data_IF_795853575389
#
_entry.id   IF_795853575389
#
_cell.length_a   1.000
_cell.length_b   1.000
_cell.length_c   1.000
_cell.angle_alpha   90.00
_cell.angle_beta   90.00
_cell.angle_gamma   90.00
#
_symmetry.space_group_name_H-M   'P 1'
#
loop_
_entity.id
_entity.type
_entity.pdbx_description
1 polymer ?
#
# COMPACT_ATOMS: atom_id res chain seq x y z
N UNK A 1 -4.28 8.65 -8.09
CA UNK A 1 -5.46 8.50 -6.67
C UNK A 1 -4.91 7.56 -5.78
N UNK A 2 -4.21 6.26 -6.53
CA UNK A 2 -3.66 5.23 -5.69
C UNK A 2 -2.93 5.21 -4.29
N UNK A 3 -2.08 6.19 -4.34
CA UNK A 3 -1.40 6.75 -2.91
C UNK A 3 -2.53 7.45 -1.84
N UNK A 4 -3.32 7.94 -2.42
CA UNK A 4 -4.43 8.27 -1.48
C UNK A 4 -5.06 7.58 -0.57
N UNK A 5 -5.30 6.84 -1.70
CA UNK A 5 -6.37 5.57 -1.21
C UNK A 5 -5.70 4.80 -0.67
N UNK A 6 -4.28 3.78 -0.54
CA UNK A 6 -3.85 3.47 0.37
C UNK A 6 -3.31 3.71 1.30
N UNK A 7 -2.91 5.73 1.74
CA UNK A 7 -2.76 5.86 3.05
C UNK A 7 -3.98 6.06 3.48
N UNK A 8 -4.92 6.19 2.92
CA UNK A 8 -6.26 6.11 4.04
C UNK A 8 -7.12 5.02 4.41
N UNK A 9 -6.62 3.85 3.44
CA UNK A 9 -6.74 2.22 3.98
C UNK A 9 -5.47 2.09 5.11
N UNK A 10 -4.23 2.03 4.84
CA UNK A 10 -3.60 1.86 5.53
C UNK A 10 -3.66 2.17 7.18
N UNK A 11 -4.01 4.15 7.12
CA UNK A 11 -4.06 4.56 7.69
C UNK A 11 -5.46 3.98 8.68
N UNK A 12 -6.37 3.72 8.26
CA UNK A 12 -8.27 3.40 8.76
C UNK A 12 -7.73 2.13 9.31
N UNK A 13 -7.31 1.15 8.86
CA UNK A 13 -6.72 -0.15 9.52
C UNK A 13 -5.97 -0.37 10.45
N UNK A 14 -4.87 0.72 10.52
CA UNK A 14 -4.17 0.75 11.54
C UNK A 14 -4.29 1.25 12.83
N UNK A 15 -5.48 2.47 12.69
CA UNK A 15 -6.15 3.60 14.15
C UNK A 15 -7.27 1.91 14.19
N UNK A 16 -8.10 1.78 13.11
CA UNK A 16 -8.95 0.32 13.78
C UNK A 16 -8.46 -0.44 14.96
N UNK A 17 -7.07 -1.16 14.22
CA UNK A 17 -6.42 -2.09 14.98
C UNK A 17 -6.03 -1.69 16.60
N UNK A 18 -5.54 -0.41 16.65
CA UNK A 18 -4.77 0.48 17.47
C UNK A 18 -6.10 0.64 18.61
N UNK A 19 -7.06 1.03 18.07
CA UNK A 19 -8.13 1.95 18.72
C UNK A 19 -8.69 0.21 19.78
N UNK A 20 -8.60 -0.99 19.53
CA UNK A 20 -8.71 -2.41 19.57
C UNK A 20 -7.69 -2.87 20.33
N UNK A 21 -6.44 -2.80 19.92
CA UNK A 21 -5.57 -3.52 21.32
C UNK A 21 -5.11 -2.62 22.15
N UNK A 22 -5.26 -1.24 22.19
CA UNK A 22 -4.46 -0.60 23.17
C UNK A 22 -3.54 -0.74 24.24
N UNK A 23 -2.35 -1.59 23.05
CA UNK A 23 -1.02 -1.54 23.76
C UNK A 23 -0.53 -0.30 24.12
N UNK A 24 0.21 -0.55 25.42
CA UNK A 24 1.04 0.56 25.77
C UNK A 24 2.41 0.70 25.03
N UNK A 25 2.96 1.90 25.09
CA UNK A 25 4.57 1.94 24.34
C UNK A 25 5.05 1.90 25.62
N UNK A 26 7.08 1.60 24.57
CA UNK A 26 7.70 0.99 26.07
C UNK A 26 7.97 2.85 26.64
N UNK A 27 7.82 3.58 26.00
CA UNK A 27 7.52 5.14 27.05
C UNK A 27 6.86 5.12 28.13
N UNK A 28 5.79 4.62 27.95
CA UNK A 28 4.21 4.37 29.05
C UNK A 28 3.52 4.60 28.52
N UNK A 29 3.24 5.63 27.07
CA UNK A 29 2.22 6.10 26.55
C UNK A 29 0.88 5.07 25.91
N UNK A 30 -0.41 5.21 26.34
CA UNK A 30 -1.11 4.70 25.39
C UNK A 30 -0.78 4.94 23.64
N UNK A 31 -0.92 3.82 22.69
CA UNK A 31 -1.15 3.12 21.96
C UNK A 31 0.05 2.53 21.38
N UNK A 32 0.54 2.31 21.37
CA UNK A 32 1.81 1.50 20.25
C UNK A 32 1.72 0.25 18.95
N UNK A 33 0.39 -0.65 19.49
CA UNK A 33 0.26 -1.41 18.43
C UNK A 33 -0.95 -1.07 17.20
N UNK A 34 -0.34 -0.80 15.90
CA UNK A 34 0.15 -1.00 15.12
C UNK A 34 0.78 0.02 15.13
N UNK A 35 2.17 0.21 14.19
CA UNK A 35 3.27 1.26 14.08
C UNK A 35 1.91 1.86 13.29
N UNK A 36 1.96 3.15 13.09
CA UNK A 36 1.68 3.98 11.90
C UNK A 36 2.62 4.40 10.67
N UNK A 37 3.19 5.29 11.45
CA UNK A 37 4.45 5.37 10.52
C UNK A 37 5.00 4.39 9.41
N UNK A 38 5.19 3.21 10.22
CA UNK A 38 5.53 1.93 9.12
C UNK A 38 4.29 1.73 8.24
N UNK A 39 3.14 1.63 8.90
CA UNK A 39 1.83 0.79 7.75
C UNK A 39 1.76 1.98 6.41
N UNK A 40 1.99 3.16 6.83
CA UNK A 40 1.95 4.28 6.06
C UNK A 40 3.16 4.87 4.83
N UNK A 41 4.19 4.74 5.24
CA UNK A 41 5.61 4.46 4.48
C UNK A 41 5.46 3.26 3.79
N UNK A 42 5.22 1.68 3.99
CA UNK A 42 5.04 0.92 3.58
C UNK A 42 4.36 0.65 2.45
N UNK A 43 3.07 1.12 2.79
CA UNK A 43 1.87 1.31 1.79
C UNK A 43 2.00 2.22 0.57
N UNK A 44 2.69 3.43 0.71
CA UNK A 44 3.66 4.24 -0.11
C UNK A 44 4.56 3.72 -0.78
N UNK A 45 5.58 3.03 -0.40
CA UNK A 45 6.62 1.85 -0.92
C UNK A 45 5.62 1.22 -1.95
N UNK A 46 4.64 0.01 -1.40
CA UNK A 46 4.09 -0.95 -1.96
C UNK A 46 2.99 -0.52 -3.74
N UNK A 47 2.42 0.46 -3.28
CA UNK A 47 2.33 2.07 -4.65
C UNK A 47 3.23 2.26 -5.41
N UNK A 48 4.18 2.27 -5.14
CA UNK A 48 5.31 2.52 -6.12
C UNK A 48 6.47 1.73 -6.88
N UNK A 49 6.00 0.65 -6.31
CA UNK A 49 6.74 -0.87 -6.45
C UNK A 49 5.85 -1.05 -7.75
N UNK A 50 4.24 -1.26 -7.68
CA UNK A 50 3.30 -1.05 -8.95
C UNK A 50 3.18 -0.02 -10.25
N UNK A 51 3.73 1.15 -9.74
CA UNK A 51 3.54 1.99 -10.94
C UNK A 51 5.23 1.94 -11.10
N UNK A 52 6.50 2.13 -10.73
CA UNK A 52 7.73 2.53 -10.95
C UNK A 52 8.36 1.43 -11.15
N UNK A 53 8.16 0.03 -10.82
CA UNK A 53 8.82 -0.87 -10.91
C UNK A 53 9.49 -1.04 -9.98
N UNK A 54 10.82 -2.42 -9.83
CA UNK A 54 11.56 -2.71 -9.09
C UNK A 54 12.37 -1.37 -8.66
N UNK A 55 13.19 -1.38 -9.86
CA UNK A 55 14.68 -0.33 -9.52
C UNK A 55 14.43 0.95 -9.16
N UNK A 56 12.88 1.47 -8.88
CA UNK A 56 12.75 3.16 -8.61
C UNK A 56 12.21 2.43 -7.29
N UNK A 57 11.76 1.67 -6.75
CA UNK A 57 10.84 1.05 -5.85
C UNK A 57 11.96 0.51 -4.86
N UNK A 58 12.82 -0.06 -5.20
CA UNK A 58 13.99 -0.65 -3.66
C UNK A 58 14.41 0.88 -2.83
N UNK A 59 14.53 1.93 -3.39
CA UNK A 59 14.73 2.93 -2.57
C UNK A 59 13.76 3.42 -1.74
N UNK A 60 12.65 3.44 -2.15
CA UNK A 60 11.22 3.71 -1.45
C UNK A 60 11.33 2.69 -0.64
N UNK A 61 11.31 1.56 -0.33
CA UNK A 61 11.54 0.46 0.90
C UNK A 61 12.59 0.80 1.83
N UNK A 62 13.88 1.06 1.42
CA UNK A 62 14.85 1.30 1.89
C UNK A 62 14.79 2.83 2.79
N UNK A 63 13.87 3.56 2.37
CA UNK A 63 13.32 5.01 3.13
C UNK A 63 12.45 4.68 4.23
N UNK A 64 11.21 3.73 3.64
CA UNK A 64 9.97 3.41 4.41
C UNK A 64 11.05 2.64 5.71
N UNK A 65 11.98 1.17 5.52
CA UNK A 65 12.94 0.86 6.15
C UNK A 65 13.32 2.21 7.86
N UNK A 66 14.40 2.95 6.60
CA UNK A 66 14.41 3.72 7.79
C UNK A 66 13.48 4.38 8.74
N UNK A 67 12.31 5.15 8.56
CA UNK A 67 11.60 5.40 9.22
C UNK A 67 10.84 4.45 10.18
N UNK A 68 11.00 2.82 9.51
CA UNK A 68 10.46 1.97 10.51
C UNK A 68 11.18 1.86 11.59
N UNK A 69 12.56 1.59 10.96
CA UNK A 69 13.54 1.81 12.68
C UNK A 69 13.36 2.76 13.13
N UNK A 70 13.42 4.11 13.04
CA UNK A 70 13.75 5.28 13.94
C UNK A 70 12.69 4.59 15.37
N UNK A 71 11.27 4.46 14.68
CA UNK A 71 10.46 3.98 15.74
C UNK A 71 11.20 3.66 16.74
N UNK A 72 11.87 2.49 16.69
CA UNK A 72 12.45 2.11 17.62
C UNK A 72 13.58 2.56 18.30
N UNK A 73 14.27 3.13 17.88
CA UNK A 73 15.19 4.27 18.35
C UNK A 73 14.56 4.90 19.08
N UNK A 74 13.25 5.67 18.66
CA UNK A 74 12.84 6.96 19.68
C UNK A 74 12.01 6.04 20.60
N UNK A 75 12.08 4.68 20.96
CA UNK A 75 11.16 3.92 22.05
C UNK A 75 10.10 4.25 22.10
N UNK A 76 9.22 4.21 20.77
CA UNK A 76 7.69 4.52 20.79
C UNK A 76 7.04 3.36 20.55
N UNK A 77 7.57 2.05 20.13
CA UNK A 77 7.07 1.18 19.47
C UNK A 77 8.14 -0.19 19.77
N UNK A 78 7.38 -1.19 19.53
CA UNK A 78 7.98 -2.44 20.22
C UNK A 78 8.75 -3.28 18.50
N UNK A 79 9.86 -3.76 18.20
CA UNK A 79 9.44 -4.71 16.81
C UNK A 79 8.34 -4.78 16.59
N UNK A 80 7.91 -5.75 17.13
CA UNK A 80 6.53 -6.26 16.63
C UNK A 80 5.24 -5.17 16.12
N UNK A 81 5.31 -3.84 16.34
CA UNK A 81 4.35 -3.24 16.69
C UNK A 81 4.83 -2.92 14.66
N UNK A 82 5.95 -2.51 14.98
CA UNK A 82 6.69 -1.70 13.34
C UNK A 82 6.67 -3.15 12.39
N UNK A 83 6.95 -4.12 12.98
CA UNK A 83 7.04 -5.53 11.63
C UNK A 83 5.49 -5.70 11.28
N UNK A 84 4.40 -6.02 11.74
CA UNK A 84 2.85 -5.86 12.07
C UNK A 84 2.57 -4.50 10.76
N UNK A 85 3.09 -3.37 11.51
CA UNK A 85 2.52 -2.13 10.76
C UNK A 85 2.92 -2.29 9.29
N UNK A 86 4.30 -2.55 8.95
CA UNK A 86 4.59 -2.87 7.75
C UNK A 86 3.77 -4.11 6.69
N UNK A 87 3.64 -4.98 7.13
CA UNK A 87 2.40 -5.90 6.85
C UNK A 87 1.43 -5.26 6.60
N UNK A 88 0.58 -4.54 7.25
CA UNK A 88 -0.65 -3.42 7.10
C UNK A 88 -0.32 -2.67 5.98
N UNK A 89 1.23 -2.11 5.86
CA UNK A 89 1.07 -0.79 4.81
C UNK A 89 1.06 -1.51 3.26
N UNK A 90 2.03 -2.76 3.14
CA UNK A 90 2.17 -4.00 2.57
C UNK A 90 1.16 -4.05 1.74
N UNK A 91 -0.09 -4.91 1.97
CA UNK A 91 -0.87 -5.25 2.09
C UNK A 91 -2.09 -3.94 1.51
N UNK A 92 -2.05 -3.49 2.29
CA UNK A 92 -3.01 -1.83 1.68
C UNK A 92 -2.71 -1.89 0.61
N UNK A 93 -1.32 -1.31 0.30
CA UNK A 93 -0.69 -1.04 -1.24
C UNK A 93 -1.25 -1.48 -2.15
N UNK A 94 -0.70 -2.95 -1.61
CA UNK A 94 -1.22 -3.96 -3.28
C UNK A 94 -2.51 -4.24 -3.31
N UNK A 95 -3.76 -4.14 -2.09
CA UNK A 95 -4.93 -4.00 -2.09
C UNK A 95 -5.66 -2.78 -3.13
N UNK A 96 -4.86 -1.25 -2.93
CA UNK A 96 -5.65 -0.34 -3.71
C UNK A 96 -5.32 -0.95 -4.99
N UNK A 97 -3.62 -1.06 -5.14
CA UNK A 97 -3.01 -1.43 -7.02
C UNK A 97 -3.62 -2.23 -7.45
N UNK A 98 -3.87 -3.04 -7.25
CA UNK A 98 -5.01 -4.43 -7.50
C UNK A 98 -6.49 -3.95 -8.14
N UNK A 99 -6.80 -3.54 -7.50
CA UNK A 99 -8.21 -3.37 -7.88
C UNK A 99 -8.55 -1.77 -9.16
N UNK A 100 -6.79 -1.21 -9.48
CA UNK A 100 -7.05 -0.39 -10.60
C UNK A 100 -6.47 -0.88 -12.11
N UNK A 101 -6.40 -1.85 -12.54
CA UNK A 101 -6.27 -2.61 -13.74
C UNK A 101 -6.88 -2.92 -14.23
N UNK A 102 -7.99 -2.04 -14.47
CA UNK A 102 -9.19 -1.97 -15.53
C UNK A 102 -8.82 -1.25 -16.66
N UNK A 103 -8.39 -1.75 -18.01
CA UNK A 103 -7.56 -0.74 -19.10
C UNK A 103 -8.97 -1.67 -20.34
N UNK A 104 -9.73 -0.29 -21.19
CA UNK A 104 -10.36 -0.80 -21.82
C UNK A 104 -9.50 -0.42 -23.29
N UNK A 105 -9.50 -1.48 -24.01
CA UNK A 105 -8.45 -1.67 -25.35
C UNK A 105 -9.40 -1.46 -26.13
N UNK A 106 -9.11 -0.36 -27.22
CA UNK A 106 -10.22 -0.41 -28.63
C UNK A 106 -9.03 -1.13 -29.42
N UNK A 107 -9.38 -2.19 -30.34
CA UNK A 107 -8.63 -3.33 -30.77
C UNK A 107 -9.39 -3.03 -32.40
N UNK A 108 -9.10 -2.75 -33.14
CA UNK A 108 -9.95 -2.71 -34.47
C UNK A 108 -9.99 -4.40 -34.61
N UNK A 109 -11.38 -5.05 -35.26
CA UNK A 109 -11.60 -6.26 -35.70
C UNK A 109 -12.37 -6.29 -36.50
N UNK A 110 -12.34 -6.96 -37.32
CA UNK A 110 -13.14 -7.16 -38.71
C UNK A 110 -14.79 -7.67 -38.74
N UNK A 111 -15.25 -6.23 -39.00
CA UNK A 111 -17.08 -6.76 -38.67
C UNK A 111 -17.90 -7.51 -40.09
N UNK A 112 -18.97 -8.30 -39.71
CA UNK A 112 -19.54 -8.92 -40.70
C UNK A 112 -20.22 -8.11 -41.98
N UNK A 113 -19.35 -8.64 -42.95
CA UNK A 113 -20.03 -7.80 -44.08
C UNK A 113 -18.61 -6.95 -44.46
N UNK A 114 -17.42 -7.31 -44.34
CA UNK A 114 -16.21 -6.29 -44.86
C UNK A 114 -16.17 -5.00 -44.26
N UNK A 115 -16.77 -4.52 -43.07
CA UNK A 115 -16.18 -3.05 -42.87
C UNK A 115 -15.37 -3.44 -41.42
N UNK A 116 -14.70 -2.73 -41.12
CA UNK A 116 -13.59 -1.98 -39.91
C UNK A 116 -14.73 -1.96 -38.63
N UNK A 117 -14.51 -2.96 -37.70
CA UNK A 117 -15.59 -2.73 -36.48
C UNK A 117 -14.08 -2.10 -35.18
N UNK A 118 -14.88 -1.79 -34.21
CA UNK A 118 -13.33 -1.47 -33.12
C UNK A 118 -14.26 -2.97 -32.00
N UNK A 119 -13.73 -3.34 -31.55
CA UNK A 119 -14.11 -4.31 -30.43
C UNK A 119 -13.08 -3.71 -28.94
N UNK A 120 -14.38 -3.14 -28.06
CA UNK A 120 -13.75 -2.75 -27.07
C UNK A 120 -13.53 -4.04 -26.00
N UNK A 121 -12.37 -4.30 -25.62
CA UNK A 121 -11.55 -5.24 -24.95
C UNK A 121 -11.62 -4.96 -23.46
N UNK A 122 -12.02 -5.53 -22.47
CA UNK A 122 -11.75 -5.21 -21.17
C UNK A 122 -10.65 -5.97 -20.44
N UNK A 123 -9.11 -5.75 -20.60
CA UNK A 123 -8.47 -6.61 -20.10
C UNK A 123 -8.22 -6.28 -18.53
N UNK A 124 -8.51 -7.23 -17.67
CA UNK A 124 -7.69 -7.13 -16.50
C UNK A 124 -5.97 -7.99 -16.55
N UNK A 125 -5.13 -7.75 -15.90
CA UNK A 125 -4.03 -7.80 -15.65
C UNK A 125 -3.95 -8.59 -13.93
#
# INVERSE_FOLDING_TARGET
MDLLRSAAVAGGLTYAIKLSVRRDRPSGECCSFPSGHASGTFAFASVLWTHLGWKAAVPTYTVATYVAMSRLHENVHFLSDVVFGSAVGIVSGRAVTRRGRRYWELVPAPAPGGGAGVMLVVTSR
#
